data_IF_865606483564
#
_entry.id   IF_865606483564
#
_cell.length_a   1.000
_cell.length_b   1.000
_cell.length_c   1.000
_cell.angle_alpha   90.00
_cell.angle_beta   90.00
_cell.angle_gamma   90.00
#
_symmetry.space_group_name_H-M   'P 1'
#
loop_
_entity.id
_entity.type
_entity.pdbx_description
1 polymer ?
#
# COMPACT_ATOMS: atom_id res chain seq x y z
N UNK A 1 26.67 -27.98 23.13
CA UNK A 1 25.49 -27.07 23.07
C UNK A 1 25.68 -25.47 22.65
N UNK A 2 25.62 -25.53 20.97
CA UNK A 2 25.59 -24.46 20.26
C UNK A 2 24.19 -23.33 20.17
N UNK A 3 23.91 -22.74 20.63
CA UNK A 3 22.56 -21.91 20.64
C UNK A 3 22.39 -21.33 18.91
N UNK A 4 22.04 -21.68 18.10
CA UNK A 4 21.46 -21.08 16.85
C UNK A 4 20.88 -20.09 17.11
N UNK A 5 21.99 -19.06 16.78
CA UNK A 5 21.46 -17.50 16.51
C UNK A 5 20.65 -17.43 15.24
N UNK A 6 19.18 -17.24 15.07
CA UNK A 6 18.61 -16.81 14.29
C UNK A 6 18.79 -15.80 13.50
N UNK A 7 19.08 -15.81 13.11
CA UNK A 7 19.83 -14.03 11.81
C UNK A 7 18.15 -14.11 11.03
N UNK A 8 17.52 -13.21 11.48
CA UNK A 8 16.03 -12.96 10.72
C UNK A 8 16.74 -11.76 9.56
N UNK A 9 17.51 -12.60 8.52
CA UNK A 9 17.89 -11.15 7.37
C UNK A 9 16.29 -11.17 6.90
N UNK A 10 16.12 -9.83 6.61
CA UNK A 10 14.68 -9.60 6.12
C UNK A 10 14.72 -10.28 4.26
N UNK A 11 14.02 -11.21 4.39
CA UNK A 11 13.41 -11.81 3.00
C UNK A 11 12.08 -11.06 2.55
N UNK A 12 12.30 -10.14 1.35
CA UNK A 12 10.76 -9.43 1.16
C UNK A 12 9.97 -10.80 0.76
N UNK A 13 8.16 -10.08 1.40
CA UNK A 13 7.81 -11.29 0.98
C UNK A 13 7.74 -12.40 -0.69
N UNK A 14 8.36 -13.12 -0.13
CA UNK A 14 8.17 -13.71 -1.72
C UNK A 14 6.95 -14.71 -1.73
N UNK A 15 5.84 -14.37 -1.25
CA UNK A 15 4.74 -14.67 -0.97
C UNK A 15 3.34 -13.95 -1.34
N UNK A 16 2.72 -14.17 -2.50
CA UNK A 16 1.16 -13.28 -2.75
C UNK A 16 0.09 -14.27 -2.99
N UNK A 17 -1.08 -13.80 -2.29
CA UNK A 17 -2.34 -14.16 -2.07
C UNK A 17 -3.09 -13.14 -3.24
N UNK A 18 -4.56 -13.19 -3.04
CA UNK A 18 -5.19 -12.58 -3.58
C UNK A 18 -6.78 -13.37 -3.68
N UNK A 19 -7.94 -12.43 -3.63
CA UNK A 19 -9.32 -13.02 -3.50
C UNK A 19 -9.71 -11.97 -4.55
N UNK A 20 -10.84 -12.35 -5.09
CA UNK A 20 -11.84 -12.43 -6.39
C UNK A 20 -13.23 -11.76 -5.44
N UNK A 21 -14.13 -10.76 -5.58
CA UNK A 21 -15.01 -10.66 -5.73
C UNK A 21 -15.91 -10.56 -6.70
N UNK A 22 -16.65 -11.12 -6.81
CA UNK A 22 -17.61 -11.10 -8.32
C UNK A 22 -18.42 -9.97 -8.64
N UNK A 23 -18.29 -8.70 -7.37
CA UNK A 23 -19.07 -7.41 -7.80
C UNK A 23 -19.06 -6.70 -6.30
N UNK A 24 -19.08 -5.24 -6.40
CA UNK A 24 -20.16 -4.88 -5.65
C UNK A 24 -21.22 -3.75 -6.06
N UNK A 25 -21.98 -4.08 -6.09
CA UNK A 25 -23.15 -2.90 -5.90
C UNK A 25 -23.27 -1.54 -5.58
N UNK A 26 -23.75 -0.06 -6.31
CA UNK A 26 -23.54 0.74 -5.34
C UNK A 26 -23.97 0.74 -3.95
N UNK A 27 -23.60 1.51 -3.03
CA UNK A 27 -23.83 0.95 -1.73
C UNK A 27 -23.49 -0.04 -0.93
N UNK A 28 -23.53 -1.04 -1.60
CA UNK A 28 -23.38 -2.39 -1.16
C UNK A 28 -22.03 -2.47 0.14
N UNK A 29 -21.71 -3.24 0.81
CA UNK A 29 -20.16 -3.76 1.73
C UNK A 29 -20.20 -4.77 2.08
N UNK A 30 -18.85 -5.01 1.29
CA UNK A 30 -18.40 -6.22 1.59
C UNK A 30 -17.13 -6.51 2.63
N UNK A 31 -17.32 -7.73 3.62
CA UNK A 31 -16.31 -7.98 3.96
C UNK A 31 -15.01 -8.94 3.58
N UNK A 32 -14.45 -8.88 3.37
CA UNK A 32 -13.31 -9.80 2.79
C UNK A 32 -12.12 -9.61 3.82
N UNK A 33 -12.10 -11.13 4.28
CA UNK A 33 -10.60 -12.01 4.98
C UNK A 33 -9.29 -11.54 4.13
N UNK A 34 -8.39 -10.68 4.10
CA UNK A 34 -7.27 -10.20 3.69
C UNK A 34 -6.52 -11.80 3.74
N UNK A 35 -6.24 -12.44 2.26
CA UNK A 35 -5.64 -13.53 2.12
C UNK A 35 -4.15 -13.53 2.53
N UNK A 36 -3.77 -14.64 3.92
CA UNK A 36 -2.54 -14.57 4.64
C UNK A 36 -1.75 -15.06 3.58
N UNK A 37 -0.57 -14.60 2.92
CA UNK A 37 0.58 -14.60 1.88
C UNK A 37 1.11 -16.16 2.84
N UNK A 38 1.43 -15.70 4.15
CA UNK A 38 2.13 -16.93 4.86
C UNK A 38 1.53 -18.65 4.48
N UNK A 39 -0.14 -18.48 3.95
CA UNK A 39 -0.28 -19.92 3.98
C UNK A 39 -0.32 -20.32 2.29
N UNK A 40 0.29 -18.93 1.44
CA UNK A 40 0.47 -19.36 0.33
C UNK A 40 1.74 -20.15 0.04
N UNK A 41 1.34 -21.73 0.14
CA UNK A 41 2.37 -22.48 -0.58
C UNK A 41 3.01 -22.12 -1.59
N UNK A 42 2.56 -21.89 -2.75
CA UNK A 42 2.90 -21.36 -4.06
C UNK A 42 3.98 -20.28 -4.13
N UNK A 43 4.70 -20.40 -5.36
CA UNK A 43 5.93 -19.20 -5.57
C UNK A 43 4.70 -17.94 -5.82
N UNK A 44 5.49 -16.82 -5.38
CA UNK A 44 5.03 -15.78 -5.68
C UNK A 44 4.61 -15.17 -7.21
N UNK A 45 5.63 -15.54 -7.91
CA UNK A 45 5.27 -15.25 -9.62
C UNK A 45 4.06 -16.25 -9.98
N UNK A 46 3.92 -17.63 -9.38
CA UNK A 46 2.63 -18.16 -10.35
C UNK A 46 1.55 -17.31 -9.86
N UNK A 47 1.25 -17.10 -8.50
CA UNK A 47 0.01 -16.69 -8.18
C UNK A 47 -0.06 -14.84 -8.85
N UNK A 48 1.29 -14.90 -8.99
CA UNK A 48 1.44 -13.06 -9.95
C UNK A 48 0.48 -12.99 -11.33
N UNK A 49 0.80 -14.44 -11.98
CA UNK A 49 0.83 -14.85 -12.81
C UNK A 49 -1.19 -15.38 -12.81
N UNK A 50 -1.38 -15.92 -12.35
CA UNK A 50 -2.72 -16.29 -12.40
C UNK A 50 -3.78 -14.88 -11.67
N UNK A 51 -3.31 -14.31 -11.43
CA UNK A 51 -3.83 -13.09 -11.13
C UNK A 51 -3.80 -12.18 -12.62
N UNK A 52 -3.19 -12.25 -13.32
CA UNK A 52 -3.01 -11.52 -14.37
C UNK A 52 -3.75 -12.10 -15.54
N UNK A 53 -4.00 -13.37 -15.50
CA UNK A 53 -4.95 -13.92 -16.10
C UNK A 53 -6.11 -13.46 -16.04
N UNK A 54 -6.76 -13.74 -14.55
CA UNK A 54 -7.94 -13.33 -13.86
C UNK A 54 -8.13 -11.63 -14.55
N UNK A 55 -7.25 -11.09 -14.18
CA UNK A 55 -7.17 -9.46 -14.36
C UNK A 55 -8.18 -9.23 -16.18
N UNK A 56 -7.03 -10.47 -17.11
CA UNK A 56 -7.34 -10.16 -18.49
C UNK A 56 -8.75 -10.82 -18.88
N UNK A 57 -9.23 -12.25 -18.16
CA UNK A 57 -10.34 -12.19 -18.29
C UNK A 57 -11.53 -11.08 -17.75
N UNK A 58 -11.49 -10.32 -16.64
CA UNK A 58 -12.41 -9.92 -16.51
C UNK A 58 -12.43 -8.46 -17.28
N UNK A 59 -11.26 -8.00 -18.05
CA UNK A 59 -11.14 -7.25 -18.87
C UNK A 59 -11.95 -7.39 -19.66
N UNK A 60 -11.55 -8.29 -20.46
CA UNK A 60 -12.05 -8.68 -21.63
C UNK A 60 -13.87 -8.87 -21.26
N UNK A 61 -14.63 -9.39 -20.61
CA UNK A 61 -15.43 -9.02 -20.02
C UNK A 61 -16.37 -7.97 -20.26
N UNK A 62 -15.73 -7.08 -20.03
CA UNK A 62 -16.03 -5.08 -19.82
C UNK A 62 -16.34 -5.09 -21.59
N UNK A 63 -15.43 -6.31 -22.70
CA UNK A 63 -15.69 -5.46 -24.43
C UNK A 63 -14.28 -5.26 -24.80
N UNK A 64 -13.43 -5.77 -23.95
CA UNK A 64 -11.69 -5.62 -24.72
C UNK A 64 -11.45 -6.82 -25.27
N UNK A 65 -10.96 -6.40 -26.72
CA UNK A 65 -10.49 -7.97 -27.30
C UNK A 65 -9.14 -8.63 -26.13
N UNK A 66 -9.11 -9.96 -26.53
CA UNK A 66 -7.92 -10.38 -25.65
C UNK A 66 -6.66 -10.23 -25.51
N UNK A 67 -6.60 -9.57 -27.28
CA UNK A 67 -4.92 -8.40 -27.16
C UNK A 67 -4.90 -7.61 -26.72
N UNK A 68 -6.23 -6.97 -26.43
CA UNK A 68 -6.06 -5.30 -25.94
C UNK A 68 -6.35 -5.96 -24.75
N UNK A 69 -6.86 -6.12 -24.00
CA UNK A 69 -6.63 -6.78 -22.22
C UNK A 69 -5.03 -7.18 -22.11
N UNK A 70 -4.73 -8.40 -23.01
CA UNK A 70 -2.93 -8.80 -22.91
C UNK A 70 -2.42 -7.08 -22.96
N UNK A 71 -2.41 -6.64 -23.47
CA UNK A 71 -1.61 -5.59 -23.74
C UNK A 71 -1.57 -4.57 -22.64
N UNK A 72 -3.06 -4.27 -22.19
CA UNK A 72 -3.31 -3.76 -21.19
C UNK A 72 -2.35 -4.20 -19.71
N UNK A 73 -2.86 -5.90 -19.56
CA UNK A 73 -1.92 -6.13 -18.16
C UNK A 73 -0.67 -6.21 -18.39
N UNK A 74 -0.24 -6.17 -19.70
CA UNK A 74 1.13 -6.54 -19.86
C UNK A 74 2.25 -5.39 -19.20
N UNK A 75 1.27 -4.11 -19.95
CA UNK A 75 1.92 -2.60 -19.65
C UNK A 75 1.91 -2.15 -18.01
N UNK A 76 0.80 -2.25 -17.47
CA UNK A 76 0.85 -2.11 -16.10
C UNK A 76 1.24 -3.16 -15.33
N UNK A 77 1.83 -4.18 -15.72
CA UNK A 77 2.07 -5.08 -14.92
C UNK A 77 3.28 -5.01 -13.58
N UNK A 78 4.19 -4.01 -14.06
CA UNK A 78 4.99 -3.79 -13.24
C UNK A 78 4.05 -2.90 -11.27
N UNK A 79 3.84 -1.98 -11.93
CA UNK A 79 2.25 -1.18 -11.30
C UNK A 79 1.33 -1.75 -10.62
N UNK A 80 0.40 -2.46 -10.90
CA UNK A 80 -0.34 -3.76 -10.75
C UNK A 80 0.07 -4.82 -10.36
N UNK A 81 0.84 -5.39 -10.51
CA UNK A 81 1.19 -6.33 -9.68
C UNK A 81 2.87 -6.79 -9.31
N UNK A 82 3.63 -5.92 -9.22
CA UNK A 82 5.67 -5.68 -9.39
C UNK A 82 5.43 -5.36 -7.13
N UNK A 83 5.04 -3.76 -7.11
CA UNK A 83 4.60 -3.34 -6.31
C UNK A 83 4.68 -4.42 -5.05
N UNK A 84 5.36 -3.86 -3.65
CA UNK A 84 4.82 -4.50 -2.46
C UNK A 84 3.54 -4.24 -2.02
N UNK A 85 2.75 -4.87 -0.66
CA UNK A 85 1.57 -3.87 -0.13
C UNK A 85 0.14 -5.13 -0.23
N UNK A 86 -0.68 -3.94 -0.10
CA UNK A 86 -2.24 -4.64 -0.28
C UNK A 86 -2.52 -3.72 -1.21
N UNK A 87 -3.36 -4.31 -1.91
CA UNK A 87 -4.13 -3.44 -2.80
C UNK A 87 -5.48 -3.91 -3.56
N UNK A 88 -6.17 -3.13 -3.66
CA UNK A 88 -7.79 -3.29 -4.47
C UNK A 88 -7.62 -2.90 -5.63
N UNK A 89 -7.80 -3.79 -6.78
CA UNK A 89 -7.70 -3.72 -8.46
C UNK A 89 -9.41 -3.96 -8.71
N UNK A 90 -9.70 -2.65 -9.26
CA UNK A 90 -11.54 -3.18 -9.60
C UNK A 90 -11.60 -2.32 -11.07
N UNK A 91 -12.80 -2.99 -11.59
CA UNK A 91 -12.89 -2.67 -13.12
C UNK A 91 -14.34 -1.59 -12.37
N UNK A 92 -14.64 -0.28 -13.62
CA UNK A 92 -15.35 0.49 -12.84
C UNK A 92 -16.17 0.39 -13.88
N UNK A 93 -17.91 0.63 -14.02
CA UNK A 93 -18.81 0.43 -14.81
C UNK A 93 -18.75 1.56 -16.15
N UNK A 94 -18.78 0.95 -17.57
CA UNK A 94 -18.54 2.10 -18.33
C UNK A 94 -19.46 3.38 -18.03
N UNK A 95 -21.10 2.99 -18.15
CA UNK A 95 -21.99 3.91 -17.50
C UNK A 95 -21.22 5.44 -16.48
N UNK A 96 -20.86 4.61 -15.54
CA UNK A 96 -19.99 5.65 -14.31
C UNK A 96 -18.69 6.22 -15.22
N UNK A 97 -18.19 5.83 -16.06
CA UNK A 97 -17.00 6.25 -16.63
C UNK A 97 -17.13 7.23 -17.69
N UNK A 98 -18.56 6.81 -18.66
CA UNK A 98 -18.99 7.84 -19.68
C UNK A 98 -19.49 9.04 -19.08
N UNK A 99 -20.69 9.05 -18.06
CA UNK A 99 -20.82 10.78 -17.10
C UNK A 99 -19.94 11.15 -16.72
N UNK A 100 -18.94 10.40 -15.81
CA UNK A 100 -17.81 10.88 -15.21
C UNK A 100 -16.37 11.93 -16.27
N UNK A 101 -16.48 11.31 -17.41
CA UNK A 101 -15.81 11.73 -18.40
C UNK A 101 -16.07 11.88 -19.30
N UNK A 102 -16.50 12.39 -19.66
CA UNK A 102 -17.58 12.20 -21.58
C UNK A 102 -16.57 12.07 -22.59
N UNK A 103 -16.38 11.73 -23.61
CA UNK A 103 -15.33 11.83 -24.66
C UNK A 103 -16.61 11.65 -25.79
N UNK A 104 -16.10 13.10 -26.71
CA UNK A 104 -16.51 13.32 -27.91
C UNK A 104 -15.91 13.14 -28.93
N UNK A 105 -15.46 12.85 -30.07
CA UNK A 105 -14.62 12.16 -30.83
C UNK A 105 -15.34 12.81 -32.78
N UNK A 106 -14.50 13.27 -33.10
CA UNK A 106 -14.90 13.59 -34.29
C UNK A 106 -13.88 13.38 -35.47
N UNK A 107 -14.04 12.59 -36.11
CA UNK A 107 -15.37 11.94 -36.82
C UNK A 107 -15.70 11.07 -35.62
N UNK A 108 -16.50 10.11 -36.02
CA UNK A 108 -16.81 9.38 -34.70
C UNK A 108 -16.59 7.98 -35.29
N UNK A 109 -15.79 7.12 -34.17
CA UNK A 109 -15.57 5.43 -34.83
C UNK A 109 -16.95 4.93 -34.71
N UNK A 110 -16.59 4.27 -35.22
CA UNK A 110 -17.89 2.73 -35.40
C UNK A 110 -18.52 2.32 -34.17
N UNK A 111 -16.96 1.96 -32.77
CA UNK A 111 -17.60 1.41 -31.55
C UNK A 111 -16.16 2.35 -31.23
N UNK A 112 -16.65 2.33 -29.71
CA UNK A 112 -16.32 2.74 -28.81
C UNK A 112 -16.32 2.29 -27.39
N UNK A 113 -15.11 1.20 -26.51
CA UNK A 113 -15.15 0.66 -25.38
C UNK A 113 -13.90 1.65 -24.92
N UNK A 114 -14.56 1.67 -23.55
CA UNK A 114 -14.27 2.59 -22.55
C UNK A 114 -13.99 1.67 -21.15
N UNK A 115 -12.58 1.29 -20.53
CA UNK A 115 -12.78 0.52 -19.42
C UNK A 115 -11.49 1.24 -18.53
N UNK A 116 -12.55 1.30 -17.56
CA UNK A 116 -11.91 1.67 -16.32
C UNK A 116 -10.84 0.75 -15.55
N UNK A 117 -9.61 0.90 -14.79
CA UNK A 117 -9.20 0.32 -13.61
C UNK A 117 -9.07 1.02 -12.97
N UNK A 118 -9.55 0.60 -11.84
CA UNK A 118 -9.33 1.30 -10.04
C UNK A 118 -8.30 0.68 -9.43
N UNK A 119 -7.36 1.16 -9.30
CA UNK A 119 -6.24 0.82 -8.14
C UNK A 119 -6.63 1.62 -7.04
N UNK A 120 -6.63 1.14 -5.51
CA UNK A 120 -6.46 1.76 -3.98
C UNK A 120 -5.72 0.81 -3.40
N UNK A 121 -4.55 1.14 -2.33
CA UNK A 121 -3.41 0.95 -2.20
C UNK A 121 -4.58 1.08 -0.83
N UNK A 122 -3.96 -0.23 0.10
CA UNK A 122 -4.43 0.17 1.54
C UNK A 122 -3.37 -0.48 2.61
N UNK A 123 -3.25 0.00 3.12
CA UNK A 123 -2.04 -0.12 4.51
C UNK A 123 -2.56 -1.00 5.36
N UNK A 124 -1.10 -2.03 5.33
CA UNK A 124 -1.77 -3.25 5.93
C UNK A 124 -1.55 -2.73 7.47
N UNK A 125 -2.52 -3.59 8.52
CA UNK A 125 -2.94 -3.21 10.25
C UNK A 125 -1.66 -3.19 10.93
N UNK A 126 -0.31 -4.15 10.37
CA UNK A 126 0.90 -4.02 10.77
C UNK A 126 1.63 -2.67 10.88
N UNK A 127 1.62 -2.18 9.80
CA UNK A 127 2.17 -0.62 9.03
C UNK A 127 1.32 0.26 9.78
N UNK A 128 -0.12 0.02 9.83
CA UNK A 128 -0.91 1.17 10.76
C UNK A 128 -0.54 1.30 12.05
N UNK A 129 -0.37 0.15 12.93
CA UNK A 129 0.07 -0.08 14.24
C UNK A 129 1.65 0.43 14.41
N UNK A 130 2.57 0.38 13.86
CA UNK A 130 3.88 0.99 13.31
C UNK A 130 3.94 2.61 13.11
N UNK A 131 3.40 2.70 12.46
CA UNK A 131 3.05 4.38 12.38
C UNK A 131 2.39 5.14 13.66
N UNK A 132 1.52 4.44 14.17
CA UNK A 132 0.46 4.71 15.01
C UNK A 132 1.58 5.13 16.42
N UNK A 133 2.35 3.96 16.98
CA UNK A 133 3.69 3.79 17.51
C UNK A 133 5.06 4.84 17.56
N UNK A 134 5.04 5.27 16.21
CA UNK A 134 6.06 6.17 15.76
C UNK A 134 5.80 7.06 16.27
N UNK A 135 4.39 7.52 15.84
CA UNK A 135 4.17 9.07 16.03
C UNK A 135 4.06 9.37 17.45
N UNK A 136 3.05 7.88 18.32
CA UNK A 136 3.09 8.67 19.56
C UNK A 136 4.74 8.37 20.66
N UNK A 137 5.39 7.68 20.38
CA UNK A 137 6.70 7.93 20.69
C UNK A 137 7.44 8.94 20.35
N UNK A 138 6.91 9.96 18.97
CA UNK A 138 7.79 10.82 18.51
C UNK A 138 7.12 11.87 19.49
N UNK A 139 5.64 12.36 19.70
CA UNK A 139 4.79 13.21 20.38
C UNK A 139 5.30 13.31 21.97
N UNK A 140 5.79 11.92 22.67
CA UNK A 140 6.20 11.43 23.60
C UNK A 140 7.72 11.84 24.48
N UNK A 141 8.28 11.52 23.31
CA UNK A 141 10.27 11.13 23.54
C UNK A 141 10.88 11.52 22.46
N UNK A 142 10.38 12.46 21.15
CA UNK A 142 11.25 13.07 20.12
C UNK A 142 11.77 12.17 19.45
N UNK A 143 11.47 10.52 19.74
CA UNK A 143 11.72 9.49 18.89
C UNK A 143 11.11 8.22 18.28
N UNK A 144 11.43 7.69 17.14
CA UNK A 144 10.88 6.67 16.37
C UNK A 144 11.38 5.85 16.17
N UNK A 145 11.26 4.95 16.99
CA UNK A 145 11.50 3.35 16.86
C UNK A 145 11.68 2.28 15.69
N UNK A 146 10.09 2.87 15.29
CA UNK A 146 9.63 2.31 13.95
C UNK A 146 10.06 2.68 12.62
N UNK A 147 10.95 3.60 12.61
CA UNK A 147 11.91 3.99 11.41
C UNK A 147 11.95 3.14 10.32
N UNK A 148 12.76 2.55 10.99
CA UNK A 148 13.35 1.41 10.13
C UNK A 148 12.43 0.08 9.67
N UNK A 149 11.62 -0.28 10.18
CA UNK A 149 10.76 -1.01 9.91
C UNK A 149 10.10 -0.56 9.20
N UNK A 150 8.85 0.83 9.12
CA UNK A 150 8.49 1.34 8.37
C UNK A 150 8.89 1.73 6.91
N UNK A 151 10.13 1.68 7.23
CA UNK A 151 11.15 1.81 5.54
C UNK A 151 11.38 0.92 4.98
N UNK A 152 11.06 -0.55 5.66
CA UNK A 152 11.09 -1.71 4.44
C UNK A 152 9.82 -2.30 4.50
N UNK A 153 8.84 -1.98 5.08
CA UNK A 153 7.40 -2.36 4.73
C UNK A 153 6.64 -1.21 4.03
N UNK A 154 6.87 0.31 3.97
CA UNK A 154 6.14 0.85 3.55
C UNK A 154 6.86 1.54 2.19
N UNK A 155 6.77 1.17 0.93
CA UNK A 155 7.25 2.44 -0.47
C UNK A 155 7.16 3.32 0.00
N UNK A 156 8.50 4.62 -0.76
CA UNK A 156 8.55 5.83 -0.49
C UNK A 156 7.01 6.40 -1.05
N UNK A 157 6.65 6.44 -1.97
CA UNK A 157 5.38 6.92 -2.76
C UNK A 157 4.52 6.96 -1.66
N UNK A 158 3.95 6.11 -0.59
CA UNK A 158 2.78 6.16 0.31
C UNK A 158 3.42 6.38 1.79
N UNK A 159 4.60 7.11 1.41
CA UNK A 159 5.14 7.60 3.10
C UNK A 159 4.11 8.74 3.56
N UNK A 160 3.90 9.89 2.61
CA UNK A 160 2.91 11.27 2.84
C UNK A 160 1.20 10.70 3.33
N UNK A 161 0.99 9.62 2.46
CA UNK A 161 -0.51 9.46 2.79
C UNK A 161 -0.77 8.82 4.22
N UNK A 162 0.07 7.97 4.58
CA UNK A 162 0.07 7.10 5.57
C UNK A 162 0.52 7.75 6.70
N UNK A 163 1.24 9.09 6.73
CA UNK A 163 1.53 9.57 8.17
C UNK A 163 0.44 10.40 8.05
N UNK A 164 -0.61 10.87 7.16
CA UNK A 164 -1.38 11.44 7.32
C UNK A 164 -2.24 11.09 7.88
N UNK A 165 -2.44 9.84 7.46
CA UNK A 165 -3.61 8.70 8.49
C UNK A 165 -3.65 8.65 9.45
N UNK A 166 -1.92 8.95 9.94
CA UNK A 166 -1.53 8.21 11.63
C UNK A 166 -1.85 9.52 12.40
N UNK A 167 -1.39 10.40 12.13
CA UNK A 167 -2.15 12.09 12.25
C UNK A 167 -3.47 12.07 12.38
N UNK A 168 -4.00 12.07 11.38
CA UNK A 168 -5.93 12.25 11.76
C UNK A 168 -6.14 10.96 12.97
N UNK A 169 -5.88 10.27 12.60
CA UNK A 169 -5.90 8.28 13.96
C UNK A 169 -5.65 9.35 15.42
N UNK A 170 -4.51 9.73 15.32
CA UNK A 170 -4.27 10.44 16.69
C UNK A 170 -4.96 12.19 17.40
N UNK A 171 -4.65 12.61 16.19
CA UNK A 171 -6.29 13.80 16.50
C UNK A 171 -7.62 13.74 16.67
N UNK A 172 -7.73 12.37 16.13
CA UNK A 172 -9.08 12.14 16.59
C UNK A 172 -9.79 11.61 17.89
N UNK A 173 -8.29 10.82 18.21
CA UNK A 173 -8.16 10.23 19.63
C UNK A 173 -8.41 10.97 20.74
N UNK A 174 -7.27 12.11 20.23
CA UNK A 174 -7.32 13.38 20.88
C UNK A 174 -8.63 14.55 21.05
N UNK A 175 -9.20 14.13 20.05
CA UNK A 175 -10.75 15.05 20.06
C UNK A 175 -11.77 13.72 20.88
N UNK A 176 -11.77 13.14 20.95
CA UNK A 176 -12.89 12.57 21.63
C UNK A 176 -12.43 12.34 23.59
N UNK A 177 -11.33 13.15 23.98
CA UNK A 177 -11.09 13.43 25.21
C UNK A 177 -11.54 14.60 25.81
N UNK A 178 -12.22 15.02 25.00
CA UNK A 178 -13.69 16.33 25.99
C UNK A 178 -12.76 17.39 26.71
N UNK A 179 -11.46 17.78 26.02
CA UNK A 179 -10.85 18.93 26.33
C UNK A 179 -10.90 20.15 25.74
N UNK A 180 -10.88 21.31 26.82
CA UNK A 180 -11.19 22.49 26.47
C UNK A 180 -10.31 22.78 24.93
N UNK A 181 -10.83 23.88 24.35
CA UNK A 181 -10.03 23.62 23.08
C UNK A 181 -9.22 24.30 23.23
N UNK A 182 -8.88 25.04 23.70
CA UNK A 182 -6.88 25.63 24.03
C UNK A 182 -6.16 24.68 24.21
N UNK A 183 -6.36 23.80 25.05
CA UNK A 183 -6.10 22.65 24.91
C UNK A 183 -5.85 21.72 23.68
N UNK A 184 -6.93 21.57 23.30
CA UNK A 184 -7.30 20.75 21.82
C UNK A 184 -6.47 20.93 20.67
N UNK A 185 -6.57 22.55 20.82
CA UNK A 185 -5.67 23.08 19.56
C UNK A 185 -3.91 23.05 19.87
N UNK A 186 -3.59 23.05 21.29
CA UNK A 186 -1.98 23.02 21.51
C UNK A 186 -1.49 21.48 21.16
N UNK A 187 -2.43 20.01 21.59
CA UNK A 187 -2.12 18.84 21.07
C UNK A 187 -2.22 18.36 20.01
N UNK A 188 -2.91 19.54 18.87
CA UNK A 188 -3.35 19.29 17.44
C UNK A 188 -1.95 19.92 17.31
N UNK A 189 -1.78 21.10 17.19
CA UNK A 189 -0.05 21.37 16.76
C UNK A 189 1.15 20.30 17.12
N UNK A 190 0.82 20.23 18.33
CA UNK A 190 1.71 18.64 18.84
C UNK A 190 2.28 17.51 17.92
N UNK A 191 0.82 17.32 17.53
CA UNK A 191 0.51 15.92 16.50
C UNK A 191 1.16 15.78 15.50
N UNK A 192 0.87 17.38 15.02
CA UNK A 192 1.31 17.79 13.50
C UNK A 192 2.75 18.08 13.72
N UNK A 193 3.29 18.75 14.19
CA UNK A 193 4.79 18.96 14.77
C UNK A 193 5.38 17.30 14.58
N UNK A 194 5.17 16.41 15.61
CA UNK A 194 5.29 14.84 15.47
C UNK A 194 5.44 14.58 14.04
N UNK A 195 4.67 14.81 13.18
CA UNK A 195 4.41 14.08 11.93
C UNK A 195 4.83 14.65 10.78
N UNK A 196 5.75 16.13 11.37
CA UNK A 196 6.45 16.34 10.32
C UNK A 196 7.47 16.31 10.70
N UNK A 197 8.01 15.58 12.14
CA UNK A 197 9.66 14.96 12.16
C UNK A 197 9.45 13.67 11.33
N UNK A 198 8.42 12.52 11.52
CA UNK A 198 7.80 11.50 10.73
C UNK A 198 8.81 11.56 9.79
N UNK A 199 7.98 12.73 8.73
CA UNK A 199 8.29 13.01 7.10
C UNK A 199 9.67 12.67 6.83
N UNK A 200 10.45 13.72 7.56
CA UNK A 200 11.62 14.16 7.72
C UNK A 200 12.61 12.72 7.70
N UNK A 201 11.78 12.13 9.38
CA UNK A 201 12.69 10.28 9.44
C UNK A 201 12.46 9.34 8.21
N UNK A 202 10.91 9.23 7.97
CA UNK A 202 11.43 8.07 6.66
C UNK A 202 11.53 8.38 5.51
N UNK A 203 11.64 9.96 5.11
CA UNK A 203 12.83 10.53 3.61
C UNK A 203 14.25 9.95 4.08
N UNK A 204 14.78 10.00 5.57
CA UNK A 204 16.17 9.78 4.85
C UNK A 204 16.74 8.28 4.60
N UNK A 205 17.46 8.20 3.71
CA UNK A 205 18.21 6.82 2.58
C UNK A 205 18.41 6.18 4.08
N UNK A 206 17.58 4.49 4.29
CA UNK A 206 18.69 3.56 5.41
C UNK A 206 19.96 3.91 5.63
N UNK A 207 20.41 4.20 6.81
CA UNK A 207 21.69 4.87 7.37
C UNK A 207 22.44 2.71 6.38
N UNK A 208 23.21 2.75 5.96
CA UNK A 208 24.20 2.18 5.40
C UNK A 208 24.53 1.62 6.54
N UNK A 209 24.75 0.29 6.83
CA UNK A 209 25.38 -0.19 8.34
C UNK A 209 26.91 0.17 7.96
N UNK A 210 27.98 0.35 8.76
CA UNK A 210 29.34 0.68 9.19
C UNK A 210 29.88 -0.73 7.93
N UNK A 211 31.31 -0.22 7.31
CA UNK A 211 31.86 -1.30 6.96
C UNK A 211 32.05 -2.18 7.53
N UNK A 212 31.90 -3.38 7.39
CA UNK A 212 32.78 -4.67 8.18
C UNK A 212 34.24 -4.68 8.59
N UNK A 213 34.43 -4.62 9.58
CA UNK A 213 35.49 -4.25 10.65
C UNK A 213 36.62 -5.59 9.58
N UNK A 214 38.19 -4.35 9.08
CA UNK A 214 39.09 -5.30 8.59
C UNK A 214 39.14 -6.41 9.17
N UNK A 215 39.26 -7.37 8.59
CA UNK A 215 39.82 -8.37 9.45
C UNK A 215 41.21 -8.33 8.84
N UNK A 216 42.29 -8.19 9.81
CA UNK A 216 43.82 -8.51 10.08
C UNK A 216 44.30 -9.47 8.97
N UNK A 217 45.17 -8.97 8.46
CA UNK A 217 46.20 -9.72 7.53
C UNK A 217 46.47 -11.08 8.27
N UNK A 218 46.34 -12.30 7.38
CA UNK A 218 46.79 -13.50 7.85
C UNK A 218 48.36 -13.53 7.16
N UNK A 219 49.37 -13.25 8.36
CA UNK A 219 50.83 -14.08 8.29
C UNK A 219 50.81 -15.19 8.04
#
# INVERSE_FOLDING_TARGET
>A
MRSAKSSFFGTASLRAAYRELDGLGAGERAVVSIADPNQAYQARQLVLNRLADRVRDALTTTGLTPEEAGAMVETWRPDWLGDRGLRVLYLLPQEWTEATLPLKLEPAPRMTVRVMVGRSEVLEPDVEQALDLALAEQLQHGKASQIQRLQALLEPRFHEPAITGAINREVDRASAKALPKAELALQRNKIYQAGQSLRQLLRKPRRKHPPKSKLPPCQ
#
